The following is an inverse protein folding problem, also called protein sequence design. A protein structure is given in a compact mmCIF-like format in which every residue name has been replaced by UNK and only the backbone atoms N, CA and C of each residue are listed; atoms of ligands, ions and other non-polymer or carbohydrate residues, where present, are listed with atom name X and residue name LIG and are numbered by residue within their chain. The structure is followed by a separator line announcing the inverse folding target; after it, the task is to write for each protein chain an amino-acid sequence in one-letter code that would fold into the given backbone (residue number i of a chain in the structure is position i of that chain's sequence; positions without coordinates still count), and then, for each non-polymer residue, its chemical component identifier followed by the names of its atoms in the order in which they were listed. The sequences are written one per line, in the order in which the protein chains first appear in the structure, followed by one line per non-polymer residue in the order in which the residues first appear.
data_IF_135759560252
#
_entry.id   IF_135759560252
#
_cell.length_a   1.000
_cell.length_b   1.000
_cell.length_c   1.000
_cell.angle_alpha   90.00
_cell.angle_beta   90.00
_cell.angle_gamma   90.00
#
_symmetry.space_group_name_H-M   'P 1'
#
loop_
_entity.id
_entity.type
_entity.pdbx_description
1 polymer ?
#
# COMPACT_ATOMS: atom_id res chain seq x y z
N UNK A 1 -7.51 26.97 -64.64
CA UNK A 1 -8.31 26.46 -63.91
C UNK A 1 -7.89 25.97 -62.88
N UNK A 2 -8.92 27.21 -61.73
CA UNK A 2 -8.51 27.15 -60.47
C UNK A 2 -9.20 26.01 -59.90
N UNK A 3 -8.58 25.09 -59.00
CA UNK A 3 -8.93 24.52 -57.91
C UNK A 3 -9.37 24.74 -56.49
N UNK A 4 -10.33 25.09 -55.80
CA UNK A 4 -10.88 25.76 -54.57
C UNK A 4 -10.78 24.99 -54.12
N UNK A 5 -10.01 24.76 -52.33
CA UNK A 5 -10.27 24.27 -51.30
C UNK A 5 -10.94 24.70 -50.70
N UNK A 6 -12.29 23.73 -50.31
CA UNK A 6 -12.78 24.62 -49.16
C UNK A 6 -12.59 24.23 -47.80
N UNK A 7 -11.98 25.45 -46.54
CA UNK A 7 -11.67 25.19 -45.53
C UNK A 7 -12.70 24.93 -44.38
N UNK A 8 -13.13 24.35 -43.91
CA UNK A 8 -13.97 24.17 -42.79
C UNK A 8 -13.86 24.39 -41.74
N UNK A 9 -14.13 25.44 -40.90
CA UNK A 9 -13.10 25.57 -39.50
C UNK A 9 -13.95 24.83 -38.67
N UNK A 10 -12.53 24.08 -37.52
CA UNK A 10 -12.71 23.11 -36.62
C UNK A 10 -12.91 24.08 -35.51
N UNK A 11 -14.03 24.18 -35.09
CA UNK A 11 -14.31 24.90 -33.63
C UNK A 11 -13.45 23.82 -32.77
N UNK A 12 -12.14 24.17 -31.71
CA UNK A 12 -11.97 23.72 -31.39
C UNK A 12 -12.35 24.35 -29.34
N UNK A 13 -13.23 23.32 -29.13
CA UNK A 13 -13.84 23.43 -27.76
C UNK A 13 -12.55 23.29 -27.04
N UNK A 14 -12.52 24.19 -26.62
CA UNK A 14 -11.45 23.91 -25.09
C UNK A 14 -12.39 23.52 -23.94
N UNK A 15 -12.65 21.97 -23.64
CA UNK A 15 -13.04 21.27 -22.71
C UNK A 15 -12.46 21.12 -21.55
N UNK A 16 -12.68 22.49 -20.63
CA UNK A 16 -11.76 21.69 -19.27
C UNK A 16 -12.33 20.59 -18.35
N UNK A 17 -11.16 19.82 -18.38
CA UNK A 17 -11.33 18.00 -18.00
C UNK A 17 -11.21 18.51 -16.83
N UNK A 18 -11.99 18.62 -15.99
CA UNK A 18 -11.74 17.95 -14.38
C UNK A 18 -11.32 16.81 -14.13
N UNK A 19 -10.49 16.77 -14.00
CA UNK A 19 -9.22 15.27 -13.53
C UNK A 19 -10.09 14.37 -12.52
N UNK A 20 -11.10 14.06 -12.21
CA UNK A 20 -11.41 12.99 -11.31
C UNK A 20 -11.34 11.57 -11.81
N UNK A 21 -10.95 10.95 -11.58
CA UNK A 21 -10.64 9.48 -12.25
C UNK A 21 -12.16 9.48 -12.12
N UNK A 22 -12.88 9.18 -13.36
CA UNK A 22 -13.90 8.28 -13.65
C UNK A 22 -13.95 7.51 -12.81
N UNK A 23 -14.41 6.73 -12.00
CA UNK A 23 -14.63 5.28 -11.41
C UNK A 23 -14.43 4.23 -13.00
N UNK A 24 -13.30 3.77 -13.30
CA UNK A 24 -13.21 2.94 -14.27
C UNK A 24 -13.04 1.90 -13.87
N UNK A 25 -14.41 1.24 -13.07
CA UNK A 25 -13.67 -0.16 -12.39
C UNK A 25 -12.88 -0.70 -12.99
N UNK A 26 -11.95 -1.40 -12.63
CA UNK A 26 -11.05 -1.89 -13.55
C UNK A 26 -11.67 -3.57 -13.61
N UNK A 27 -12.45 -3.07 -14.84
CA UNK A 27 -13.11 -5.23 -15.43
C UNK A 27 -12.33 -6.17 -14.90
N UNK A 28 -11.20 -6.43 -14.39
CA UNK A 28 -10.03 -7.07 -14.45
C UNK A 28 -8.81 -6.34 -13.47
N UNK A 29 -8.03 -6.57 -12.94
CA UNK A 29 -6.98 -6.15 -12.35
C UNK A 29 -5.86 -6.51 -12.93
N UNK A 30 -4.83 -5.75 -12.76
CA UNK A 30 -3.51 -5.61 -13.84
C UNK A 30 -2.81 -6.48 -12.71
N UNK A 31 -1.93 -7.75 -13.00
CA UNK A 31 -1.00 -8.39 -12.05
C UNK A 31 0.60 -8.49 -12.90
N UNK A 32 1.34 -8.57 -12.15
CA UNK A 32 1.52 -7.56 -10.86
C UNK A 32 1.09 -6.48 -11.28
N UNK A 33 0.48 -5.90 -9.99
CA UNK A 33 -0.13 -4.70 -9.90
C UNK A 33 -0.19 -3.51 -8.60
N UNK A 34 0.29 -4.06 -7.79
CA UNK A 34 0.06 -3.33 -6.90
C UNK A 34 1.39 -2.47 -6.74
N UNK A 35 2.48 -2.57 -5.32
CA UNK A 35 3.83 -2.05 -5.44
C UNK A 35 4.79 -1.63 -6.83
N UNK A 36 4.61 -2.79 -7.49
CA UNK A 36 5.44 -2.75 -8.38
C UNK A 36 4.91 -3.99 -9.43
N UNK A 37 5.15 -2.97 -10.87
CA UNK A 37 4.50 -4.03 -11.83
C UNK A 37 5.78 -4.50 -12.60
N UNK A 38 5.64 -5.41 -13.85
CA UNK A 38 6.24 -6.20 -14.66
C UNK A 38 7.21 -5.14 -15.01
N UNK A 39 7.01 -3.81 -16.00
CA UNK A 39 8.12 -3.06 -16.05
C UNK A 39 9.00 -2.42 -15.12
N UNK A 40 8.00 -2.22 -14.10
CA UNK A 40 9.40 -1.85 -12.85
C UNK A 40 10.47 -2.89 -12.73
N UNK A 41 10.20 -4.13 -12.72
CA UNK A 41 11.55 -5.71 -12.53
C UNK A 41 11.77 -5.58 -13.33
N UNK A 42 11.37 -4.90 -14.81
CA UNK A 42 12.16 -5.56 -15.91
C UNK A 42 13.63 -4.34 -16.14
N UNK A 43 12.96 -3.17 -15.75
CA UNK A 43 13.87 -1.94 -15.40
C UNK A 43 15.21 -2.03 -13.71
N UNK A 44 14.27 -2.48 -13.18
CA UNK A 44 15.57 -2.61 -11.94
C UNK A 44 16.42 -4.33 -12.07
N UNK A 45 16.07 -5.01 -13.23
CA UNK A 45 16.62 -6.22 -13.16
C UNK A 45 18.06 -5.75 -14.76
N UNK A 46 17.44 -5.02 -15.40
CA UNK A 46 18.37 -4.56 -16.11
C UNK A 46 19.41 -3.68 -15.40
N UNK A 47 19.01 -2.72 -14.85
CA UNK A 47 20.26 -1.69 -14.07
C UNK A 47 21.17 -2.38 -13.10
N UNK A 48 20.57 -3.89 -12.66
CA UNK A 48 21.34 -4.85 -11.35
C UNK A 48 22.12 -5.41 -12.48
N UNK A 49 21.69 -5.79 -13.26
CA UNK A 49 22.70 -7.12 -14.22
C UNK A 49 23.96 -6.24 -14.93
N UNK A 50 23.66 -4.72 -15.29
CA UNK A 50 24.50 -3.45 -16.07
C UNK A 50 25.56 -3.34 -14.82
N UNK A 51 25.42 -3.80 -13.64
CA UNK A 51 26.49 -2.85 -11.94
C UNK A 51 25.85 -1.65 -11.91
N UNK A 52 24.63 -0.94 -12.76
CA UNK A 52 24.66 0.41 -12.45
C UNK A 52 24.19 1.09 -11.35
N UNK A 53 24.97 1.95 -10.08
CA UNK A 53 24.88 2.58 -9.32
C UNK A 53 23.21 3.68 -9.51
N UNK A 54 22.59 3.77 -8.21
CA UNK A 54 22.34 3.04 -6.54
C UNK A 54 21.71 1.74 -6.82
N UNK A 55 21.61 1.25 -8.13
CA UNK A 55 20.58 -0.53 -8.11
C UNK A 55 21.92 -1.71 -7.63
N UNK A 56 22.71 -1.51 -7.74
CA UNK A 56 23.35 -2.82 -7.41
C UNK A 56 23.80 -2.05 -5.93
N UNK A 57 23.94 -0.91 -5.00
CA UNK A 57 24.11 -1.64 -3.79
C UNK A 57 22.68 -1.54 -3.33
N UNK A 58 21.53 -1.28 -3.84
CA UNK A 58 20.50 -1.64 -3.62
C UNK A 58 20.26 -2.82 -3.35
N UNK A 59 20.86 -3.79 -4.40
CA UNK A 59 20.49 -5.21 -4.60
C UNK A 59 21.43 -5.51 -3.46
N UNK A 60 22.62 -5.32 -3.20
CA UNK A 60 23.48 -6.07 -2.09
C UNK A 60 22.87 -5.74 -0.89
N UNK A 61 22.17 -4.66 -0.54
CA UNK A 61 21.27 -4.58 0.61
C UNK A 61 20.29 -5.27 0.72
N UNK A 62 20.05 -6.08 0.02
CA UNK A 62 18.72 -6.46 -0.24
C UNK A 62 19.16 -8.31 -0.27
N UNK A 63 19.93 -8.31 -0.43
CA UNK A 63 20.60 -9.94 -0.61
C UNK A 63 21.55 -9.58 1.15
N UNK A 64 21.64 -8.95 1.89
CA UNK A 64 22.51 -9.22 2.69
C UNK A 64 21.92 -8.75 3.83
N UNK A 65 20.33 -8.90 3.74
CA UNK A 65 19.51 -8.51 5.01
C UNK A 65 19.61 -9.61 5.48
N UNK A 66 19.36 -10.15 6.62
CA UNK A 66 18.93 -11.34 7.76
C UNK A 66 17.59 -11.99 7.28
N UNK A 67 17.06 -11.51 7.03
CA UNK A 67 15.49 -11.32 6.48
C UNK A 67 15.35 -12.42 5.35
N UNK A 68 16.48 -11.89 4.17
CA UNK A 68 16.73 -12.73 3.37
C UNK A 68 17.63 -13.98 3.08
N UNK A 69 17.80 -14.15 4.28
CA UNK A 69 18.35 -15.23 4.16
C UNK A 69 17.70 -16.80 3.56
N UNK A 70 18.18 -17.53 2.89
CA UNK A 70 17.82 -18.91 2.65
C UNK A 70 17.20 -19.97 3.44
N UNK A 71 17.69 -19.85 4.49
CA UNK A 71 17.47 -20.08 6.06
C UNK A 71 16.56 -20.12 6.69
N UNK A 72 15.68 -19.12 6.36
CA UNK A 72 14.49 -18.61 7.43
C UNK A 72 13.65 -19.24 7.36
N UNK A 73 12.72 -19.02 8.86
CA UNK A 73 12.33 -20.06 9.17
C UNK A 73 10.70 -19.03 9.68
N UNK A 74 9.46 -19.24 8.65
CA UNK A 74 8.32 -18.72 9.01
C UNK A 74 7.73 -19.06 10.74
N UNK A 75 7.88 -17.52 11.62
CA UNK A 75 7.37 -17.97 13.02
C UNK A 75 5.50 -17.62 13.33
N UNK A 76 5.02 -18.67 12.23
CA UNK A 76 3.35 -17.90 12.10
C UNK A 76 2.97 -18.53 13.56
N UNK A 77 1.65 -17.66 14.31
CA UNK A 77 0.66 -18.18 15.18
C UNK A 77 -0.41 -17.84 15.01
N UNK A 78 -1.15 -18.74 16.00
CA UNK A 78 -2.70 -18.54 15.71
C UNK A 78 -3.33 -17.48 15.59
N UNK A 79 -2.96 -16.39 17.13
CA UNK A 79 -3.32 -15.70 17.03
C UNK A 79 -2.23 -14.75 16.98
N UNK A 80 -2.59 -13.40 16.65
CA UNK A 80 -1.61 -12.34 16.95
C UNK A 80 -1.76 -11.24 17.79
N UNK A 81 -1.05 -10.64 18.87
CA UNK A 81 -1.06 -9.49 19.70
C UNK A 81 -0.69 -8.41 19.47
N UNK A 82 -1.31 -7.12 19.39
CA UNK A 82 -0.65 -6.08 19.39
C UNK A 82 -0.82 -4.99 20.71
N UNK A 83 -0.08 -4.15 21.06
CA UNK A 83 -0.50 -3.23 22.46
C UNK A 83 -0.68 -4.63 23.24
N UNK A 84 -0.66 -3.86 24.94
CA UNK A 84 -0.70 -4.44 25.97
C UNK A 84 -1.87 -4.14 26.37
N UNK A 85 -2.54 -5.17 26.89
CA UNK A 85 -3.78 -5.96 27.05
C UNK A 85 -4.12 -6.12 28.21
N UNK A 86 -2.89 -6.61 29.18
CA UNK A 86 -2.87 -7.12 30.65
C UNK A 86 -2.87 -8.35 30.67
N UNK A 87 -3.10 -9.28 29.41
CA UNK A 87 -3.54 -10.82 29.71
C UNK A 87 -2.64 -11.05 28.55
N UNK A 88 -2.08 -11.16 27.08
CA UNK A 88 -1.27 -11.93 26.50
C UNK A 88 -0.54 -11.15 25.82
N UNK A 89 0.72 -11.51 25.85
CA UNK A 89 2.36 -11.42 25.59
C UNK A 89 2.08 -10.46 24.03
N UNK A 90 3.09 -9.58 23.91
CA UNK A 90 2.77 -9.50 22.59
C UNK A 90 3.57 -10.03 21.54
N UNK A 91 3.36 -10.21 20.25
CA UNK A 91 4.08 -11.45 19.15
C UNK A 91 3.55 -11.06 18.16
N UNK A 92 3.60 -9.82 17.75
CA UNK A 92 3.32 -9.31 16.41
C UNK A 92 4.30 -8.93 15.59
N UNK A 93 5.46 -9.17 16.18
CA UNK A 93 6.64 -8.84 15.70
C UNK A 93 7.60 -9.70 14.97
N UNK A 94 6.62 -10.85 14.66
CA UNK A 94 6.80 -11.97 14.02
C UNK A 94 6.08 -12.03 13.52
N UNK A 95 5.18 -11.77 13.17
CA UNK A 95 4.14 -11.49 12.05
C UNK A 95 4.81 -10.49 11.05
N UNK A 96 5.28 -9.51 11.75
CA UNK A 96 6.24 -8.51 10.77
C UNK A 96 7.47 -8.82 10.29
N UNK A 97 8.47 -9.53 10.89
CA UNK A 97 9.22 -9.99 10.47
C UNK A 97 9.21 -10.96 9.47
N UNK A 98 8.22 -11.85 9.47
CA UNK A 98 7.57 -12.70 8.45
C UNK A 98 6.88 -12.05 6.88
N UNK A 99 6.04 -10.79 7.62
CA UNK A 99 5.98 -10.12 6.42
C UNK A 99 6.70 -9.26 5.52
N UNK A 100 8.46 -8.73 6.42
CA UNK A 100 9.33 -8.30 5.50
C UNK A 100 9.91 -9.30 4.87
N UNK A 101 9.96 -10.61 5.66
CA UNK A 101 10.78 -12.07 4.74
C UNK A 101 10.44 -12.25 3.37
N UNK A 102 8.73 -12.34 3.69
CA UNK A 102 8.27 -12.94 2.34
C UNK A 102 8.48 -11.40 1.18
N UNK A 103 8.03 -10.65 2.05
CA UNK A 103 8.71 -9.47 0.68
C UNK A 103 9.76 -9.40 -0.01
N UNK A 104 10.87 -9.62 0.98
CA UNK A 104 12.04 -9.39 0.53
C UNK A 104 12.78 -11.02 -0.20
N UNK A 105 12.09 -11.80 -0.37
CA UNK A 105 12.27 -12.70 -0.88
C UNK A 105 11.60 -13.06 -2.29
N UNK A 106 10.44 -12.74 -2.31
CA UNK A 106 9.74 -12.40 -3.44
C UNK A 106 10.27 -11.57 -4.38
N UNK A 107 10.91 -9.75 -4.11
CA UNK A 107 11.91 -9.13 -4.95
C UNK A 107 13.13 -9.40 -5.28
N UNK A 108 13.53 -10.73 -4.90
CA UNK A 108 14.67 -11.27 -4.93
C UNK A 108 14.72 -12.59 -6.04
N UNK A 109 13.51 -13.11 -5.81
CA UNK A 109 12.97 -14.10 -6.91
C UNK A 109 13.03 -13.15 -8.36
N UNK A 110 11.95 -12.35 -8.12
CA UNK A 110 11.21 -11.38 -8.90
C UNK A 110 12.59 -11.11 -10.07
N UNK A 111 13.25 -10.55 -9.52
CA UNK A 111 14.72 -9.65 -9.82
C UNK A 111 15.64 -10.80 -10.26
N UNK A 112 16.15 -11.73 -9.66
CA UNK A 112 17.27 -12.75 -9.94
C UNK A 112 16.71 -13.70 -10.82
N UNK A 113 15.58 -13.83 -10.93
CA UNK A 113 14.92 -15.78 -11.46
C UNK A 113 15.55 -16.80 -10.58
N UNK A 114 16.13 -16.48 -9.87
CA UNK A 114 16.52 -17.72 -8.62
C UNK A 114 15.23 -18.21 -7.88
N UNK A 115 14.41 -19.11 -8.27
CA UNK A 115 13.39 -20.25 -7.46
C UNK A 115 13.27 -20.02 -6.28
N UNK A 116 14.73 -20.27 -5.50
CA UNK A 116 15.04 -20.61 -4.29
C UNK A 116 14.50 -19.39 -3.43
N UNK A 117 14.43 -18.29 -3.77
CA UNK A 117 13.80 -17.41 -3.46
C UNK A 117 12.44 -17.32 -2.88
N UNK A 118 11.79 -18.04 -4.52
CA UNK A 118 10.25 -17.72 -3.94
C UNK A 118 9.66 -19.06 -3.49
N UNK A 119 10.39 -20.13 -3.10
CA UNK A 119 10.13 -21.42 -2.23
C UNK A 119 9.95 -20.82 -1.00
N UNK A 120 11.08 -20.00 -0.82
CA UNK A 120 10.71 -19.41 0.75
C UNK A 120 9.76 -18.56 1.05
N UNK A 121 9.67 -17.37 0.28
CA UNK A 121 8.51 -16.70 0.10
C UNK A 121 7.17 -17.61 0.33
N UNK A 122 7.02 -18.14 -0.50
CA UNK A 122 5.65 -19.33 -0.49
C UNK A 122 5.78 -20.07 0.81
N UNK A 123 6.65 -20.39 1.22
CA UNK A 123 6.80 -21.50 2.96
C UNK A 123 5.82 -20.63 3.61
N UNK A 124 6.97 -19.21 3.66
CA UNK A 124 5.82 -18.14 4.53
C UNK A 124 4.94 -18.16 4.55
N UNK A 125 4.10 -17.08 3.54
CA UNK A 125 3.12 -17.24 2.75
C UNK A 125 1.63 -17.92 3.30
N UNK A 126 2.24 -19.07 3.23
CA UNK A 126 1.76 -20.12 3.54
C UNK A 126 1.59 -21.04 4.72
N UNK A 127 2.57 -20.66 5.84
CA UNK A 127 2.31 -21.32 6.97
C UNK A 127 1.70 -20.06 7.65
N UNK A 128 1.58 -18.54 7.04
CA UNK A 128 0.62 -17.40 8.17
C UNK A 128 -0.65 -18.01 7.41
N UNK A 129 -0.98 -18.07 6.04
CA UNK A 129 -2.45 -18.52 5.58
C UNK A 129 -3.16 -19.91 6.49
N UNK A 130 -1.93 -20.62 6.55
CA UNK A 130 -2.63 -22.19 7.30
C UNK A 130 -2.97 -21.74 8.81
N UNK A 131 -1.84 -20.93 9.40
CA UNK A 131 -1.81 -20.88 11.05
C UNK A 131 -2.91 -19.59 10.87
N UNK A 132 -2.83 -18.47 10.56
CA UNK A 132 -3.56 -17.38 10.98
C UNK A 132 -4.99 -17.08 11.41
N UNK A 133 -5.23 -17.16 12.58
CA UNK A 133 -6.87 -17.62 12.56
C UNK A 133 -7.48 -15.96 13.00
N UNK A 134 -6.61 -15.02 13.89
CA UNK A 134 -7.08 -13.49 14.38
C UNK A 134 -5.91 -12.98 14.79
N UNK A 135 -6.36 -11.51 14.90
CA UNK A 135 -5.43 -10.27 15.50
C UNK A 135 -6.63 -9.77 16.23
N UNK A 136 -5.69 -9.84 17.81
CA UNK A 136 -6.09 -9.40 18.91
C UNK A 136 -5.23 -8.12 19.47
N UNK A 137 -5.41 -7.61 20.76
CA UNK A 137 -5.40 -6.82 21.74
C UNK A 137 -5.82 -5.62 21.70
N UNK A 138 -5.22 -4.45 22.03
CA UNK A 138 -5.51 -3.20 22.12
C UNK A 138 -5.89 -2.56 21.06
N UNK A 139 -6.21 -0.91 21.00
CA UNK A 139 -6.32 -0.52 19.29
C UNK A 139 -5.50 -0.86 18.82
N UNK A 140 -4.12 -1.20 19.10
CA UNK A 140 -3.27 -1.21 18.11
C UNK A 140 -3.19 -2.17 17.32
N UNK A 141 -3.79 -3.44 17.18
CA UNK A 141 -4.17 -4.40 16.28
C UNK A 141 -4.54 -3.97 15.06
N UNK A 142 -5.84 -2.61 14.96
CA UNK A 142 -5.74 -2.57 13.74
C UNK A 142 -4.71 -1.83 13.13
N UNK A 143 -3.21 -1.40 13.75
CA UNK A 143 -2.42 -0.84 12.99
C UNK A 143 -1.56 -1.98 12.42
N UNK A 144 -1.74 -3.26 13.50
CA UNK A 144 -0.99 -4.19 13.04
C UNK A 144 -1.74 -5.46 11.43
N UNK A 145 -3.03 -4.85 11.36
CA UNK A 145 -4.09 -5.39 10.44
C UNK A 145 -3.77 -4.36 9.18
N UNK A 146 -3.84 -3.13 9.31
CA UNK A 146 -3.23 -2.25 7.83
C UNK A 146 -2.01 -2.51 7.34
N UNK A 147 -0.91 -2.40 8.56
CA UNK A 147 0.15 -2.88 8.33
C UNK A 147 0.88 -4.04 7.54
N UNK A 148 0.91 -5.15 8.60
CA UNK A 148 1.31 -6.51 7.66
C UNK A 148 0.29 -6.48 6.95
N UNK A 149 -0.83 -6.41 6.86
CA UNK A 149 -2.06 -6.88 5.45
C UNK A 149 -1.66 -6.45 4.01
N UNK A 150 -1.08 -4.81 4.21
CA UNK A 150 -0.57 -4.62 2.56
C UNK A 150 0.42 -5.15 2.43
N UNK A 151 1.71 -5.57 3.21
CA UNK A 151 3.16 -6.07 2.94
C UNK A 151 2.88 -7.11 2.61
N UNK A 152 2.06 -8.33 3.40
CA UNK A 152 1.75 -9.45 2.98
C UNK A 152 1.27 -10.01 1.97
N UNK A 153 -0.16 -9.05 1.31
CA UNK A 153 -0.73 -8.84 0.04
C UNK A 153 0.02 -8.76 -1.54
N UNK A 154 1.00 -7.52 -0.94
CA UNK A 154 2.47 -7.19 -1.92
C UNK A 154 2.99 -8.65 -2.27
N UNK A 155 3.63 -8.92 -0.85
CA UNK A 155 4.71 -10.67 -1.27
C UNK A 155 3.44 -11.55 -2.24
N UNK A 156 2.55 -11.59 -1.78
CA UNK A 156 1.65 -12.87 -2.67
C UNK A 156 1.39 -12.19 -3.81
N UNK A 157 1.03 -11.10 -4.27
CA UNK A 157 1.20 -10.81 -5.80
C UNK A 157 1.96 -10.49 -6.26
N UNK A 158 2.97 -10.37 -6.41
CA UNK A 158 4.47 -10.48 -6.60
C UNK A 158 4.42 -12.28 -7.25
N UNK A 159 4.78 -12.93 -6.26
CA UNK A 159 4.22 -14.56 -6.61
C UNK A 159 3.21 -14.85 -6.99
N UNK A 160 1.98 -14.05 -7.15
CA UNK A 160 0.54 -14.70 -8.02
C UNK A 160 1.38 -16.05 -9.14
N UNK A 161 1.97 -15.63 -9.67
CA UNK A 161 2.56 -16.26 -11.50
C UNK A 161 3.27 -16.94 -10.57
N UNK A 162 4.23 -17.32 -9.52
CA UNK A 162 5.31 -18.02 -9.29
C UNK A 162 4.41 -19.72 -9.85
N UNK A 163 5.29 -20.60 -10.48
CA UNK A 163 4.91 -22.20 -11.11
C UNK A 163 4.71 -22.90 -9.93
N UNK A 164 5.63 -22.73 -8.44
CA UNK A 164 5.20 -24.08 -8.02
C UNK A 164 4.84 -23.23 -6.43
N UNK A 165 4.14 -22.40 -6.42
CA UNK A 165 2.93 -21.92 -5.95
C UNK A 165 1.73 -22.81 -6.58
N UNK A 166 0.72 -23.64 -5.26
CA UNK A 166 -0.51 -24.13 -5.98
C UNK A 166 -1.28 -22.98 -5.76
N UNK A 167 -2.10 -23.11 -7.02
CA UNK A 167 -3.29 -22.86 -6.99
C UNK A 167 -4.31 -22.47 -5.89
N UNK A 168 -4.41 -24.12 -5.27
CA UNK A 168 -5.17 -24.07 -3.77
C UNK A 168 -4.21 -23.27 -2.91
N UNK A 169 -3.08 -23.45 -2.50
CA UNK A 169 -2.22 -22.47 -1.49
C UNK A 169 -2.70 -21.41 -1.60
N UNK A 170 -2.91 -20.78 -3.03
CA UNK A 170 -2.70 -19.01 -3.11
C UNK A 170 -3.74 -18.97 -2.80
N UNK A 171 -4.97 -20.00 -3.11
CA UNK A 171 -6.59 -19.61 -2.97
C UNK A 171 -7.05 -19.50 -1.02
N UNK A 172 -6.04 -20.16 -0.46
CA UNK A 172 -6.17 -20.56 1.31
C UNK A 172 -5.75 -19.32 1.34
N UNK A 173 -4.49 -18.60 0.94
CA UNK A 173 -3.79 -17.45 1.33
C UNK A 173 -4.43 -16.28 0.76
N UNK A 174 -5.21 -16.30 -0.05
CA UNK A 174 -6.09 -14.70 -0.41
C UNK A 174 -7.34 -14.94 0.56
N UNK A 175 -8.29 -16.15 0.84
CA UNK A 175 -8.86 -16.58 1.87
C UNK A 175 -8.42 -16.13 3.30
N UNK A 176 -7.30 -16.33 3.60
CA UNK A 176 -6.70 -15.74 4.76
C UNK A 176 -7.42 -14.28 4.99
N UNK A 177 -6.33 -13.93 3.70
CA UNK A 177 -6.54 -11.77 3.61
C UNK A 177 -7.65 -11.47 3.91
N UNK A 178 -8.97 -12.34 3.37
CA UNK A 178 -10.56 -11.71 3.25
C UNK A 178 -10.82 -12.32 4.09
N UNK A 179 -10.62 -13.03 5.33
CA UNK A 179 -11.49 -13.22 6.41
C UNK A 179 -10.60 -12.94 7.62
N UNK A 180 -8.99 -12.91 7.78
CA UNK A 180 -9.15 -11.99 9.20
C UNK A 180 -8.29 -10.47 8.92
N UNK A 181 -7.76 -9.96 7.93
CA UNK A 181 -7.31 -8.72 7.85
C UNK A 181 -8.57 -7.69 7.38
N UNK A 182 -9.22 -8.53 5.98
CA UNK A 182 -10.19 -7.44 5.86
C UNK A 182 -11.77 -7.03 6.56
N UNK A 183 -12.35 -7.78 7.27
CA UNK A 183 -12.89 -7.61 8.03
C UNK A 183 -12.50 -6.32 9.50
N UNK A 184 -11.28 -6.42 10.12
CA UNK A 184 -11.17 -5.95 10.70
C UNK A 184 -11.02 -4.23 9.95
N UNK A 185 -9.63 -4.10 8.96
CA UNK A 185 -9.70 -3.05 8.64
C UNK A 185 -10.91 -2.42 7.82
N UNK A 186 -11.99 -3.03 7.38
CA UNK A 186 -12.73 -2.02 7.18
C UNK A 186 -13.94 -1.54 8.40
N UNK A 187 -13.88 -2.51 9.42
CA UNK A 187 -14.56 -2.05 10.45
C UNK A 187 -14.42 -1.14 11.03
N UNK A 188 -12.84 -1.00 11.04
CA UNK A 188 -12.09 0.56 10.98
C UNK A 188 -12.54 1.78 10.99
N UNK A 189 -12.33 1.55 9.38
CA UNK A 189 -12.86 2.55 8.78
C UNK A 189 -14.11 3.28 8.69
N UNK A 190 -15.18 2.35 8.92
CA UNK A 190 -16.50 2.75 9.25
C UNK A 190 -16.56 3.00 11.18
N UNK A 191 -16.01 2.33 11.95
CA UNK A 191 -16.56 2.49 13.25
C UNK A 191 -15.97 3.02 14.04
N UNK A 192 -14.32 3.22 13.81
CA UNK A 192 -12.71 3.68 14.48
C UNK A 192 -13.05 3.01 15.86
N UNK A 193 -13.01 2.12 15.74
CA UNK A 193 -13.27 1.46 17.16
C UNK A 193 -14.29 1.95 17.93
N UNK A 194 -15.18 2.23 17.64
CA UNK A 194 -16.38 2.88 18.66
C UNK A 194 -16.16 4.52 18.88
N UNK A 195 -15.33 5.06 18.35
CA UNK A 195 -14.45 6.27 18.86
C UNK A 195 -15.44 7.11 19.13
N UNK A 196 -16.23 8.73 20.06
CA UNK A 196 -16.91 8.93 19.74
C UNK A 196 -16.72 10.07 18.30
N UNK A 197 -15.28 10.44 17.42
CA UNK A 197 -15.50 10.64 16.25
C UNK A 197 -14.53 9.77 15.50
N UNK A 198 -14.73 10.08 14.13
CA UNK A 198 -14.15 9.67 12.97
C UNK A 198 -12.16 10.03 13.31
N UNK A 199 -12.51 11.53 13.53
CA UNK A 199 -10.81 12.01 13.15
C UNK A 199 -10.51 11.99 15.32
N UNK A 200 -10.29 11.12 15.74
CA UNK A 200 -10.13 10.13 17.18
C UNK A 200 -8.73 9.92 16.83
N UNK A 201 -8.54 8.99 15.54
CA UNK A 201 -7.11 8.79 15.53
C UNK A 201 -6.71 9.20 14.38
N UNK A 202 -4.88 9.40 14.68
CA UNK A 202 -4.13 9.79 13.52
C UNK A 202 -4.26 9.22 12.48
N UNK A 203 -4.09 10.23 11.19
CA UNK A 203 -4.43 9.94 9.77
C UNK A 203 -3.40 8.20 9.52
N UNK A 204 -1.69 8.19 10.06
CA UNK A 204 -1.26 7.04 9.77
C UNK A 204 -1.84 5.48 10.09
N UNK A 205 -3.10 6.13 11.23
CA UNK A 205 -4.45 4.66 11.36
C UNK A 205 -4.67 4.34 9.98
N UNK A 206 -5.82 5.18 9.26
CA UNK A 206 -6.80 5.18 7.95
C UNK A 206 -5.95 4.54 7.06
N UNK A 207 -4.77 5.63 7.30
CA UNK A 207 -3.56 5.51 5.69
C UNK A 207 -3.10 3.88 5.80
N UNK A 208 -2.35 3.29 6.67
CA UNK A 208 -2.16 1.85 6.80
C UNK A 208 -2.69 0.69 6.44
N UNK A 209 -4.71 1.06 6.55
CA UNK A 209 -5.84 0.31 6.75
C UNK A 209 -6.17 0.18 5.09
N UNK A 210 -6.13 1.58 4.66
CA UNK A 210 -6.34 2.25 3.09
C UNK A 210 -5.34 1.29 2.37
N UNK A 211 -4.49 1.36 2.80
CA UNK A 211 -3.10 0.56 1.63
C UNK A 211 -3.29 -0.95 1.95
N UNK A 212 -3.68 -1.55 3.24
CA UNK A 212 -4.04 -2.96 3.56
C UNK A 212 -5.55 -3.75 2.53
N UNK A 213 -6.46 -2.59 2.83
CA UNK A 213 -7.67 -2.70 1.84
C UNK A 213 -7.55 -2.93 0.80
N UNK A 214 -6.90 -1.98 -0.20
CA UNK A 214 -6.37 -1.76 -1.85
C UNK A 214 -5.80 -3.05 -2.25
N UNK A 215 -5.09 -3.38 -1.14
CA UNK A 215 -4.12 -4.23 -1.69
C UNK A 215 -4.65 -5.67 -1.79
N UNK A 216 -5.72 -5.86 -0.86
CA UNK A 216 -6.70 -6.79 -0.66
C UNK A 216 -7.29 -6.73 -1.60
N UNK A 217 -7.51 -5.85 -2.07
CA UNK A 217 -8.66 -5.74 -2.88
C UNK A 217 -8.22 -6.33 -4.38
N UNK A 218 -6.95 -6.46 -4.62
CA UNK A 218 -6.41 -6.53 -6.06
C UNK A 218 -6.14 -7.98 -5.88
N UNK A 219 -4.96 -8.26 -4.68
CA UNK A 219 -4.50 -9.67 -4.40
C UNK A 219 -5.52 -10.76 -4.46
N UNK A 220 -6.68 -10.40 -3.93
CA UNK A 220 -7.84 -11.30 -3.84
C UNK A 220 -9.19 -11.22 -5.26
N UNK A 221 -8.48 -10.28 -6.04
CA UNK A 221 -9.78 -10.09 -7.28
C UNK A 221 -10.86 -9.60 -6.39
N UNK A 222 -10.75 -8.51 -5.68
CA UNK A 222 -12.30 -8.08 -5.39
C UNK A 222 -12.54 -6.31 -5.52
N UNK A 223 -12.87 -5.97 -6.51
CA UNK A 223 -13.01 -4.76 -6.86
C UNK A 223 -13.83 -4.18 -6.03
N UNK A 224 -15.12 -4.46 -4.82
CA UNK A 224 -15.46 -3.50 -3.72
C UNK A 224 -14.94 -3.72 -2.92
N UNK A 225 -13.72 -4.30 -2.42
CA UNK A 225 -12.78 -3.68 -1.33
C UNK A 225 -12.03 -2.95 -1.96
N UNK A 226 -11.92 -2.94 -3.08
CA UNK A 226 -10.19 -1.72 -3.59
C UNK A 226 -11.48 -0.19 -3.73
N UNK A 227 -12.48 -0.70 -4.56
CA UNK A 227 -13.53 0.89 -4.76
C UNK A 227 -13.89 1.08 -3.58
N UNK A 228 -14.03 0.55 -2.04
CA UNK A 228 -14.37 1.22 -1.32
C UNK A 228 -13.10 1.66 -0.89
N UNK A 229 -11.48 1.77 -0.70
CA UNK A 229 -10.91 1.92 -0.26
C UNK A 229 -10.42 3.14 -1.28
N UNK A 230 -10.79 2.70 -2.08
CA UNK A 230 -10.59 4.46 -3.25
C UNK A 230 -11.61 5.19 -2.87
N UNK A 231 -12.65 5.05 -2.62
CA UNK A 231 -14.18 5.70 -2.06
C UNK A 231 -13.76 6.81 -1.08
N UNK A 232 -12.98 6.04 -0.28
CA UNK A 232 -12.19 6.62 1.51
C UNK A 232 -11.82 7.29 1.45
N UNK A 233 -10.81 7.11 0.02
CA UNK A 233 -9.30 8.59 0.00
C UNK A 233 -10.37 9.60 -0.57
N UNK A 234 -11.28 9.76 -1.07
CA UNK A 234 -12.30 11.12 -1.60
C UNK A 234 -13.22 11.55 -0.64
N UNK A 235 -13.53 10.64 0.06
CA UNK A 235 -14.70 11.26 1.06
C UNK A 235 -15.15 10.19 2.55
N UNK A 236 -14.07 9.92 2.46
CA UNK A 236 -14.00 9.00 4.10
C UNK A 236 -13.79 10.14 5.11
N UNK A 237 -14.70 9.37 6.28
CA UNK A 237 -15.32 10.32 7.53
C UNK A 237 -14.02 10.53 8.16
N UNK A 238 -12.65 9.72 8.52
CA UNK A 238 -11.49 9.76 9.07
C UNK A 238 -10.68 10.28 8.64
N UNK A 239 -9.27 10.39 9.54
CA UNK A 239 -8.24 11.44 8.64
C UNK A 239 -6.93 11.05 7.80
N UNK A 240 -7.52 9.58 7.28
CA UNK A 240 -6.80 8.97 5.53
C UNK A 240 -7.88 9.74 4.65
N UNK A 241 -9.03 10.28 4.45
CA UNK A 241 -9.57 11.30 3.53
C UNK A 241 -8.60 11.82 3.09
N UNK A 242 -8.26 11.79 1.95
CA UNK A 242 -6.70 13.70 1.57
C UNK A 242 -7.04 14.32 1.60
N UNK A 243 -8.74 15.35 1.83
CA UNK A 243 -8.84 16.83 2.78
C UNK A 243 -8.47 16.84 4.00
N UNK A 244 -8.65 15.55 5.10
CA UNK A 244 -7.61 15.92 6.47
C UNK A 244 -6.69 15.04 6.76
N UNK A 245 -6.38 14.00 5.72
CA UNK A 245 -4.92 13.74 5.53
C UNK A 245 -3.70 15.07 5.26
N UNK A 246 -4.31 16.06 4.10
CA UNK A 246 -3.74 16.84 3.48
C UNK A 246 -4.48 18.20 3.79
N UNK A 247 -4.46 18.75 4.87
CA UNK A 247 -6.38 19.22 5.46
C UNK A 247 -6.11 21.04 5.20
N UNK A 248 -4.36 21.52 4.94
CA UNK A 248 -4.60 22.84 4.80
C UNK A 248 -3.28 23.09 3.26
N UNK A 249 -3.74 23.58 2.19
CA UNK A 249 -3.14 24.24 1.53
C UNK A 249 -2.62 25.34 1.81
N UNK A 250 -0.79 25.77 1.42
CA UNK A 250 -0.46 26.86 2.12
C UNK A 250 -0.10 27.73 0.78
N UNK A 251 -0.56 29.26 1.13
CA UNK A 251 0.23 30.31 0.40
C UNK A 251 1.26 30.12 -1.17
N UNK A 252 2.33 28.96 -0.55
CA UNK A 252 3.15 28.81 -1.26
C UNK A 252 2.89 27.86 -2.19
N UNK A 253 2.02 26.96 -2.33
CA UNK A 253 1.29 26.17 -2.99
C UNK A 253 1.57 24.42 -2.52
N UNK A 254 2.09 24.83 -1.01
CA UNK A 254 2.25 23.29 0.12
C UNK A 254 1.24 22.89 0.54
N UNK A 255 1.05 21.73 1.16
CA UNK A 255 0.40 21.40 2.06
C UNK A 255 0.53 20.65 3.18
N UNK A 256 -0.17 21.12 4.62
CA UNK A 256 0.40 20.47 5.61
C UNK A 256 -0.44 19.11 6.05
N UNK A 257 0.83 18.20 6.16
CA UNK A 257 0.49 16.77 6.59
C UNK A 257 -0.20 17.04 7.85
N UNK A 258 -1.13 15.87 8.27
CA UNK A 258 -1.72 15.99 9.52
C UNK A 258 -1.30 15.56 10.47
N UNK A 259 -0.22 14.74 10.47
CA UNK A 259 0.82 14.59 11.47
C UNK A 259 2.14 14.97 11.25
N UNK A 260 2.44 16.34 11.02
CA UNK A 260 3.67 16.89 10.62
C UNK A 260 3.49 17.89 12.24
N UNK A 261 2.73 18.04 12.67
CA UNK A 261 2.63 18.69 14.57
C UNK A 261 2.83 17.44 15.48
N UNK A 262 3.16 16.13 14.68
CA UNK A 262 3.48 15.11 15.95
C UNK A 262 4.94 14.94 16.64
N UNK A 263 5.47 14.88 15.59
CA UNK A 263 6.74 14.70 15.45
C UNK A 263 7.65 13.77 13.90
N UNK A 264 8.46 14.07 13.26
CA UNK A 264 9.25 13.32 11.91
C UNK A 264 8.96 12.18 11.51
N UNK A 265 8.88 11.10 12.87
CA UNK A 265 8.61 9.80 12.16
C UNK A 265 7.07 9.52 12.23
N UNK A 266 6.23 10.02 12.62
CA UNK A 266 4.78 9.91 12.47
C UNK A 266 4.51 10.41 11.15
N UNK A 267 4.95 11.64 10.89
CA UNK A 267 4.75 12.80 8.96
C UNK A 267 5.25 11.73 8.10
N UNK A 268 6.90 11.35 8.81
CA UNK A 268 7.09 10.63 7.72
C UNK A 268 6.05 9.03 6.83
N UNK A 269 5.61 8.39 8.48
CA UNK A 269 4.91 7.25 8.28
C UNK A 269 3.41 7.73 7.20
N UNK A 270 3.04 8.75 7.58
CA UNK A 270 1.92 9.31 7.16
C UNK A 270 1.93 9.58 5.55
N UNK A 271 3.17 10.18 5.29
CA UNK A 271 3.36 10.37 3.97
C UNK A 271 3.97 8.86 2.80
N UNK A 272 4.41 8.16 3.71
CA UNK A 272 4.56 6.73 2.98
C UNK A 272 3.88 5.65 3.04
N UNK A 273 2.53 6.19 4.14
CA UNK A 273 1.47 5.09 3.86
C UNK A 273 0.46 5.78 2.40
N UNK A 274 0.35 7.21 2.82
CA UNK A 274 -0.77 7.76 1.64
C UNK A 274 0.62 7.67 -0.20
N UNK A 275 1.58 8.01 -0.05
CA UNK A 275 2.42 7.63 -1.25
C UNK A 275 1.78 5.95 -1.59
N UNK A 276 2.16 5.19 -0.95
CA UNK A 276 1.79 3.70 -1.18
C UNK A 276 0.51 3.71 -1.80
N UNK A 277 -0.85 3.76 -0.78
CA UNK A 277 -1.69 3.58 -1.50
C UNK A 277 -1.88 4.18 -2.83
N UNK A 278 -1.45 4.92 -3.21
CA UNK A 278 -1.40 6.24 -4.41
C UNK A 278 -1.05 4.87 -5.17
N UNK A 279 0.64 4.47 -4.99
CA UNK A 279 1.06 3.81 -5.76
C UNK A 279 0.58 2.67 -6.11
N UNK A 280 -0.11 1.95 -5.61
CA UNK A 280 -0.90 0.89 -5.51
C UNK A 280 -2.39 1.33 -6.86
N UNK A 281 -3.07 2.11 -6.78
CA UNK A 281 -3.53 3.11 -7.24
C UNK A 281 -2.89 2.83 -8.52
N UNK A 282 -2.21 3.74 -8.58
CA UNK A 282 -1.78 4.21 -10.16
C UNK A 282 -1.07 3.38 -10.77
N UNK A 283 -0.47 1.84 -10.20
CA UNK A 283 -0.55 0.61 -10.89
C UNK A 283 -1.20 0.16 -11.38
N UNK A 284 -2.82 0.28 -11.44
CA UNK A 284 -4.19 -0.08 -11.62
C UNK A 284 -4.66 1.25 -12.42
N UNK A 285 -3.83 1.78 -12.63
CA UNK A 285 -4.17 3.11 -13.47
C UNK A 285 -5.18 3.96 -13.31
N UNK A 286 -5.43 4.11 -11.70
CA UNK A 286 -5.93 5.11 -11.32
C UNK A 286 -5.30 6.18 -10.70
N UNK A 287 -5.26 7.24 -11.59
CA UNK A 287 -4.21 8.64 -11.12
C UNK A 287 -5.12 9.20 -9.43
N UNK A 288 -4.58 8.50 -8.74
CA UNK A 288 -4.65 9.14 -7.23
C UNK A 288 -3.74 10.62 -6.91
N UNK A 289 -2.05 10.53 -7.41
CA UNK A 289 -1.49 11.52 -7.41
C UNK A 289 -1.99 12.90 -7.93
N UNK A 290 -2.47 12.94 -8.95
CA UNK A 290 -2.81 14.12 -9.91
C UNK A 290 -4.57 14.42 -9.17
N UNK A 291 -4.85 14.29 -8.10
CA UNK A 291 -6.11 14.58 -7.34
C UNK A 291 -5.79 15.92 -7.12
N UNK A 292 -7.29 16.57 -7.08
CA UNK A 292 -6.70 18.35 -6.59
C UNK A 292 -5.55 19.11 -6.60
N UNK A 293 -5.19 19.40 -7.82
CA UNK A 293 -4.04 19.78 -7.99
C UNK A 293 -3.12 19.22 -7.43
N UNK A 294 -2.26 18.49 -7.68
CA UNK A 294 -1.54 17.60 -7.04
C UNK A 294 -1.17 17.21 -5.57
N UNK A 295 -2.65 17.29 -4.74
CA UNK A 295 -2.71 17.56 -3.29
C UNK A 295 -1.75 16.37 -2.75
N UNK A 296 -1.74 15.36 -2.84
CA UNK A 296 -0.79 14.20 -2.51
C UNK A 296 0.62 14.77 -2.50
N UNK A 297 1.35 15.44 -3.53
CA UNK A 297 2.54 15.92 -3.41
C UNK A 297 3.17 17.41 -2.72
N UNK A 298 1.81 17.99 -2.83
CA UNK A 298 1.90 19.36 -1.67
C UNK A 298 1.86 18.97 -0.57
N UNK A 299 1.62 17.86 0.02
CA UNK A 299 1.60 17.45 1.54
C UNK A 299 2.75 16.69 2.03
N UNK A 300 3.71 16.42 1.07
CA UNK A 300 5.16 15.99 1.40
C UNK A 300 6.28 17.24 1.57
N UNK A 301 5.91 18.04 1.08
CA UNK A 301 6.92 19.29 1.53
C UNK A 301 6.76 19.90 2.97
N UNK A 302 7.54 18.93 4.09
CA UNK A 302 7.35 19.80 5.22
C UNK A 302 8.23 21.03 5.41
N UNK A 303 7.61 22.32 6.18
CA UNK A 303 8.67 23.03 6.85
C UNK A 303 9.05 22.64 7.70
N UNK A 304 10.10 23.00 7.91
CA UNK A 304 11.10 23.14 8.99
C UNK A 304 9.91 23.87 9.75
N UNK A 305 9.58 23.31 11.29
CA UNK A 305 9.06 24.23 12.05
C UNK A 305 9.87 25.03 12.93
N UNK A 306 10.53 26.17 11.89
CA UNK A 306 10.85 27.77 12.71
C UNK A 306 9.77 28.44 12.29
N UNK A 307 8.54 28.72 12.56
CA UNK A 307 7.39 29.72 12.59
C UNK A 307 6.74 29.19 13.53
N UNK A 308 6.24 29.51 14.53
CA UNK A 308 5.97 29.70 15.61
C UNK A 308 5.66 31.30 15.36
N UNK A 309 5.12 32.10 14.62
CA UNK A 309 4.78 33.85 14.80
C UNK A 309 3.67 33.67 14.46
N UNK A 310 2.68 33.85 16.29
CA UNK A 310 1.36 34.22 16.93
C UNK A 310 0.51 34.09 15.97
N UNK A 311 -0.95 33.83 15.85
CA UNK A 311 -2.04 34.09 16.22
C UNK A 311 -2.51 34.08 17.55
#
# INVERSE_FOLDING_TARGET
MSFALSVTPFLLLFGTVFGGCYINQPSEFIHPGLLHTDEDFQFVRFWVEHGYEPYLSGWSTLQNNWHSRLSYTARASPIVYRGDDGVHPQNYHDLMSDAHAAYLHALLWKISGDDRWADIAVQILNACAVSLEALYGTADRFLMAGFQGYQIANAGEILRRYPRWSKESFQNFTTMMLNVFYPMNKDFLVRHNDAHSPVHYWSNWDLGIMASLIAIGVVADRPDIYNFAVDYFYRGSGNGAINRTSWVTCQDGTAQDQESGRDQGHATLSIMLLTTFCQMAWAQKCDLFGYDDNRVLKGQSTRPSTTWVSM
#
